data_IF_991618261555
#
_entry.id   IF_991618261555
#
_cell.length_a   1.000
_cell.length_b   1.000
_cell.length_c   1.000
_cell.angle_alpha   90.00
_cell.angle_beta   90.00
_cell.angle_gamma   90.00
#
_symmetry.space_group_name_H-M   'P 1'
#
loop_
_entity.id
_entity.type
_entity.pdbx_description
1 polymer ?
#
# COMPACT_ATOMS: atom_id res chain seq x y z
N UNK A 1 -4.11 16.56 -23.99
CA UNK A 1 -3.49 15.36 -23.23
C UNK A 1 -2.38 15.34 -22.74
N UNK A 2 -1.32 15.40 -24.27
CA UNK A 2 0.12 15.54 -23.93
C UNK A 2 0.95 15.82 -22.76
N UNK A 3 0.07 16.58 -22.07
CA UNK A 3 0.96 18.01 -21.01
C UNK A 3 0.51 17.34 -19.29
N UNK A 4 -0.55 16.62 -19.81
CA UNK A 4 -1.18 16.07 -17.62
C UNK A 4 -0.54 14.57 -17.81
N UNK A 5 -0.45 14.84 -16.41
CA UNK A 5 0.09 13.11 -16.05
C UNK A 5 -0.80 12.30 -16.33
N UNK A 6 -0.79 11.31 -16.53
CA UNK A 6 -1.95 10.12 -16.77
C UNK A 6 -1.56 8.77 -16.48
N UNK A 7 -2.22 8.75 -15.36
CA UNK A 7 -2.13 7.17 -14.19
C UNK A 7 -2.96 6.24 -14.64
N UNK A 8 -2.94 4.73 -14.46
CA UNK A 8 -3.63 3.56 -15.14
C UNK A 8 -4.20 2.88 -13.91
N UNK A 9 -4.79 2.64 -13.81
CA UNK A 9 -5.42 1.26 -13.12
C UNK A 9 -5.45 0.04 -13.99
N UNK A 10 -4.47 -1.02 -13.99
CA UNK A 10 -3.85 -1.70 -15.42
C UNK A 10 -4.82 -2.89 -16.16
N UNK A 11 -5.71 -3.01 -15.45
CA UNK A 11 -6.33 -3.86 -15.22
C UNK A 11 -8.15 -3.62 -15.74
N UNK A 12 -8.51 -4.34 -15.80
CA UNK A 12 -10.57 -4.87 -15.97
C UNK A 12 -10.70 -6.41 -15.47
N UNK A 13 -11.85 -6.21 -15.21
CA UNK A 13 -12.88 -7.79 -14.82
C UNK A 13 -12.97 -8.89 -15.96
N UNK A 14 -12.68 -8.55 -17.54
CA UNK A 14 -13.02 -9.06 -18.49
C UNK A 14 -11.81 -9.79 -19.05
N UNK A 15 -11.95 -10.70 -19.30
CA UNK A 15 -10.87 -11.41 -20.37
C UNK A 15 -10.01 -10.89 -21.18
N UNK A 16 -8.50 -11.06 -20.63
CA UNK A 16 -7.11 -10.54 -21.26
C UNK A 16 -7.21 -9.12 -20.25
N UNK A 17 -8.11 -9.08 -19.35
CA UNK A 17 -7.99 -7.33 -18.81
C UNK A 17 -6.74 -7.19 -18.03
N UNK A 18 -5.98 -7.70 -18.00
CA UNK A 18 -4.81 -7.69 -16.83
C UNK A 18 -3.59 -7.53 -17.73
N UNK A 19 -3.68 -5.78 -17.95
CA UNK A 19 -2.58 -5.18 -18.47
C UNK A 19 -1.35 -4.09 -18.20
N UNK A 20 -1.07 -4.78 -16.48
CA UNK A 20 0.19 -3.84 -16.00
C UNK A 20 1.60 -4.57 -17.14
N UNK A 21 2.18 -3.24 -17.69
CA UNK A 21 3.37 -2.84 -18.19
C UNK A 21 3.09 -2.75 -20.05
N UNK A 22 1.88 -2.35 -20.14
CA UNK A 22 1.64 -2.46 -21.53
C UNK A 22 0.66 -1.27 -21.97
N UNK A 23 0.37 -0.27 -20.96
CA UNK A 23 0.07 0.76 -21.11
C UNK A 23 0.91 1.59 -22.31
N UNK A 24 1.13 2.71 -23.28
CA UNK A 24 1.41 3.46 -23.62
C UNK A 24 2.73 4.47 -22.92
N UNK A 25 3.26 4.99 -24.01
CA UNK A 25 4.70 5.51 -23.21
C UNK A 25 4.31 6.81 -22.64
N UNK A 26 4.60 7.50 -21.59
CA UNK A 26 3.65 8.55 -20.77
C UNK A 26 2.79 8.43 -19.81
N UNK A 27 2.51 7.35 -19.41
CA UNK A 27 1.76 6.87 -18.58
C UNK A 27 2.25 6.46 -17.17
N UNK A 28 1.62 6.65 -15.81
CA UNK A 28 1.94 6.04 -14.51
C UNK A 28 0.51 4.69 -14.53
N UNK A 29 1.08 3.73 -13.93
CA UNK A 29 0.97 2.54 -13.74
C UNK A 29 1.10 1.99 -12.14
N UNK A 30 -0.50 1.90 -11.80
CA UNK A 30 -0.73 1.40 -10.29
C UNK A 30 -0.11 -0.49 -10.71
N UNK A 31 0.92 0.17 -9.38
CA UNK A 31 1.47 -1.76 -9.70
C UNK A 31 1.19 -2.31 -8.35
N UNK A 32 0.16 -3.40 -8.94
CA UNK A 32 -0.33 -4.62 -7.86
C UNK A 32 0.60 -5.75 -7.69
N UNK A 33 1.58 -5.81 -8.54
CA UNK A 33 2.53 -6.91 -8.66
C UNK A 33 3.75 -6.33 -6.91
N UNK A 34 3.62 -5.01 -6.96
CA UNK A 34 4.71 -4.46 -6.10
C UNK A 34 3.47 -4.65 -4.20
N UNK A 35 2.13 -3.97 -4.43
CA UNK A 35 2.03 -4.30 -3.65
C UNK A 35 1.77 -5.76 -3.13
N UNK A 36 1.32 -6.38 -3.43
CA UNK A 36 1.48 -8.00 -2.91
C UNK A 36 3.02 -8.27 -2.60
N UNK A 37 3.79 -8.24 -3.83
CA UNK A 37 5.13 -8.45 -3.14
C UNK A 37 5.68 -7.84 -1.56
N UNK A 38 5.39 -6.51 -1.55
CA UNK A 38 5.92 -5.71 -0.56
C UNK A 38 5.29 -6.49 0.94
N UNK A 39 4.15 -6.63 0.52
CA UNK A 39 3.10 -7.10 1.91
C UNK A 39 3.12 -8.82 2.30
N UNK A 40 3.55 -9.59 1.25
CA UNK A 40 3.75 -10.81 1.58
C UNK A 40 5.30 -10.98 1.74
N UNK A 41 6.19 -10.58 1.64
CA UNK A 41 7.48 -9.91 2.59
C UNK A 41 7.76 -9.60 3.53
N UNK A 42 6.67 -8.93 4.00
CA UNK A 42 6.74 -8.17 5.80
C UNK A 42 5.94 -8.86 6.12
N UNK A 43 5.14 -9.82 5.94
CA UNK A 43 3.78 -10.95 6.57
C UNK A 43 5.25 -12.06 6.79
N UNK A 44 6.29 -11.98 5.87
CA UNK A 44 6.92 -13.36 6.18
C UNK A 44 6.73 -14.67 5.37
N UNK A 45 6.57 -14.61 4.15
CA UNK A 45 6.00 -15.53 3.50
C UNK A 45 7.25 -15.63 2.95
N UNK A 46 7.78 -17.08 2.95
CA UNK A 46 9.25 -17.82 2.09
C UNK A 46 9.35 -17.33 0.52
N UNK A 47 10.27 -17.42 0.23
CA UNK A 47 10.88 -17.30 -1.31
C UNK A 47 11.10 -15.83 -1.65
N UNK A 48 10.43 -14.78 -1.03
CA UNK A 48 10.36 -13.39 -1.59
C UNK A 48 11.27 -12.58 -2.13
N UNK A 49 12.53 -12.88 -1.13
CA UNK A 49 13.69 -11.75 -1.57
C UNK A 49 13.89 -11.16 -3.29
N UNK A 50 14.23 -12.11 -4.27
CA UNK A 50 14.41 -12.09 -5.33
C UNK A 50 13.08 -11.11 -6.20
N UNK A 51 11.88 -11.63 -5.91
CA UNK A 51 11.07 -10.33 -6.35
C UNK A 51 10.89 -9.27 -5.62
N UNK A 52 10.93 -9.39 -3.96
CA UNK A 52 11.00 -8.11 -3.55
C UNK A 52 12.35 -7.12 -3.73
N UNK A 53 13.31 -7.80 -4.31
CA UNK A 53 14.76 -6.61 -4.84
C UNK A 53 13.84 -6.07 -5.91
N UNK A 54 13.68 -7.28 -7.35
CA UNK A 54 12.90 -6.69 -8.49
C UNK A 54 11.72 -5.27 -8.69
N UNK A 55 11.01 -5.88 -7.49
CA UNK A 55 10.07 -4.45 -7.08
C UNK A 55 10.45 -3.22 -6.52
N UNK A 56 11.56 -3.17 -5.55
CA UNK A 56 12.28 -2.13 -4.62
C UNK A 56 13.20 -1.37 -6.13
N UNK A 57 13.48 -1.76 -6.84
CA UNK A 57 14.43 -1.37 -7.52
C UNK A 57 13.86 -1.12 -8.72
N UNK A 58 12.99 -0.76 -9.00
CA UNK A 58 11.43 0.31 -10.16
C UNK A 58 11.01 -0.70 -10.61
N UNK A 59 11.12 -2.27 -10.83
CA UNK A 59 9.85 -3.05 -11.36
C UNK A 59 10.37 -3.32 -12.73
N UNK A 60 11.80 -3.13 -13.37
CA UNK A 60 12.35 -2.76 -14.39
C UNK A 60 12.06 -4.52 -15.49
N UNK A 61 11.45 -5.39 -14.93
CA UNK A 61 10.66 -6.49 -15.47
C UNK A 61 9.68 -5.92 -16.27
N UNK A 62 9.22 -5.60 -15.31
CA UNK A 62 7.34 -5.00 -16.66
C UNK A 62 7.63 -3.68 -17.20
N UNK A 63 8.53 -2.86 -16.88
CA UNK A 63 8.65 -1.54 -17.29
C UNK A 63 9.68 -1.33 -18.63
N UNK A 64 11.02 -2.18 -18.33
CA UNK A 64 11.81 -1.89 -19.38
C UNK A 64 11.96 -2.53 -21.15
N UNK A 65 11.31 -3.94 -20.95
CA UNK A 65 10.85 -3.78 -22.13
C UNK A 65 10.18 -2.79 -23.30
N UNK A 66 9.49 -1.82 -22.84
CA UNK A 66 8.72 -1.32 -23.60
C UNK A 66 9.18 -0.03 -23.45
N UNK A 67 10.87 0.42 -22.78
CA UNK A 67 11.84 1.81 -22.91
C UNK A 67 10.59 2.63 -22.28
N UNK A 68 10.10 1.86 -21.42
CA UNK A 68 9.68 2.42 -20.11
C UNK A 68 10.13 3.10 -18.67
N UNK A 69 10.60 4.00 -17.99
CA UNK A 69 11.09 4.55 -16.63
C UNK A 69 10.79 3.96 -15.85
N UNK A 70 11.26 3.91 -14.81
CA UNK A 70 10.77 3.44 -13.29
C UNK A 70 9.43 4.17 -12.94
N UNK A 71 9.81 5.33 -13.01
CA UNK A 71 8.94 6.13 -12.89
C UNK A 71 7.35 5.86 -13.50
N UNK A 72 7.06 5.29 -14.11
CA UNK A 72 5.95 4.34 -14.91
C UNK A 72 5.42 3.97 -13.70
N UNK A 73 6.18 3.25 -12.87
CA UNK A 73 5.68 2.05 -11.81
C UNK A 73 4.99 3.06 -10.63
N UNK A 74 3.67 3.22 -10.09
CA UNK A 74 2.87 3.52 -9.37
C UNK A 74 3.05 2.48 -8.34
N UNK A 75 3.99 2.81 -7.39
CA UNK A 75 4.36 1.67 -6.01
C UNK A 75 3.56 2.58 -5.16
N UNK A 76 2.51 1.29 -4.35
CA UNK A 76 1.79 1.36 -3.35
C UNK A 76 1.89 0.42 -2.82
N UNK A 77 1.10 0.40 -1.31
CA UNK A 77 1.37 -0.71 -0.27
C UNK A 77 -0.42 -0.55 0.09
N UNK A 78 -1.00 0.36 -0.40
CA UNK A 78 -2.39 0.71 0.74
C UNK A 78 -2.94 1.62 -0.79
N UNK A 79 -4.32 1.52 -0.55
CA UNK A 79 -5.08 2.26 -1.74
C UNK A 79 -6.76 2.61 -1.05
N UNK A 80 -8.02 2.81 -1.96
CA UNK A 80 -8.72 3.13 -0.96
C UNK A 80 -9.83 1.51 -1.31
N UNK A 81 -9.29 0.73 -2.04
CA UNK A 81 -9.47 -0.71 -2.30
C UNK A 81 -8.60 -1.37 -1.55
N UNK A 82 -9.12 -2.54 -0.32
CA UNK A 82 -8.59 -2.85 0.95
C UNK A 82 -8.38 -2.12 1.88
N UNK A 83 -7.63 -2.79 2.63
CA UNK A 83 -7.18 -2.43 3.70
C UNK A 83 -6.12 -1.44 3.87
N UNK A 84 -6.25 -0.44 4.93
CA UNK A 84 -5.38 0.67 5.18
C UNK A 84 -3.71 -0.03 5.97
N UNK A 85 -3.37 0.78 5.89
CA UNK A 85 -1.53 0.36 6.27
C UNK A 85 -1.72 -0.05 7.80
N UNK A 86 -2.56 0.38 8.80
CA UNK A 86 -2.90 -0.20 9.96
C UNK A 86 -3.84 -1.74 10.27
N UNK A 87 -4.55 -1.54 9.03
CA UNK A 87 -5.38 -2.54 8.97
C UNK A 87 -4.55 -4.07 8.64
N UNK A 88 -3.58 -4.17 7.38
CA UNK A 88 -3.21 -4.96 6.93
C UNK A 88 -2.01 -6.12 8.23
N UNK A 89 -1.97 -5.02 9.18
CA UNK A 89 -0.87 -5.54 10.67
C UNK A 89 -1.64 -6.18 11.92
N UNK A 90 -3.45 -5.81 11.37
CA UNK A 90 -4.76 -5.90 12.39
C UNK A 90 -5.32 -7.07 12.67
N UNK A 91 -5.64 -7.23 11.12
CA UNK A 91 -6.45 -8.47 10.92
C UNK A 91 -6.11 -9.30 9.58
N UNK A 92 -6.62 -10.78 10.32
CA UNK A 92 -6.76 -11.82 9.12
C UNK A 92 -7.84 -11.73 8.32
N UNK A 93 -9.09 -11.58 8.93
CA UNK A 93 -10.40 -11.66 8.08
C UNK A 93 -10.99 -10.42 7.86
N UNK A 94 -11.27 -10.26 6.64
CA UNK A 94 -11.98 -8.62 5.99
C UNK A 94 -13.42 -9.03 7.25
N UNK A 95 -13.93 -8.01 7.88
CA UNK A 95 -15.10 -7.73 8.48
C UNK A 95 -15.56 -5.99 8.14
N UNK A 96 -16.52 -6.86 6.61
CA UNK A 96 -17.12 -5.69 5.94
C UNK A 96 -18.82 -5.96 6.15
N UNK A 97 -18.99 -6.34 7.37
CA UNK A 97 -20.95 -6.44 7.87
C UNK A 97 -21.55 -5.73 7.85
N UNK A 98 -20.96 -4.31 8.28
CA UNK A 98 -21.73 -2.76 7.74
C UNK A 98 -21.52 -2.03 6.20
N UNK A 99 -21.26 -3.39 5.57
CA UNK A 99 -21.50 -2.93 4.08
C UNK A 99 -23.26 -3.94 3.70
N UNK A 100 -23.93 -4.31 4.78
CA UNK A 100 -24.80 -4.94 4.50
C UNK A 100 -25.14 -6.13 3.46
N UNK A 101 -23.99 -6.67 3.22
CA UNK A 101 -23.47 -7.72 2.03
C UNK A 101 -23.42 -9.10 2.70
N UNK A 102 -23.45 -9.18 3.90
CA UNK A 102 -23.14 -10.04 4.99
C UNK A 102 -21.84 -10.57 4.41
N UNK A 103 -20.89 -9.90 4.73
CA UNK A 103 -19.32 -9.64 4.79
C UNK A 103 -18.64 -10.73 2.95
N UNK A 104 -19.80 -10.61 2.41
CA UNK A 104 -19.38 -11.12 0.48
C UNK A 104 -18.61 -10.37 0.11
N UNK A 105 -19.05 -8.93 0.29
CA UNK A 105 -18.10 -8.08 -0.76
C UNK A 105 -16.91 -7.51 -0.08
N UNK A 106 -15.63 -7.08 -1.24
CA UNK A 106 -14.48 -7.40 -1.10
C UNK A 106 -13.40 -8.14 -1.24
N UNK A 107 -12.20 -8.24 -1.38
CA UNK A 107 -11.08 -8.42 -1.85
C UNK A 107 -11.12 -10.00 -0.64
N UNK A 108 -10.59 -11.39 -1.00
CA UNK A 108 -10.58 -12.68 0.07
C UNK A 108 -8.60 -12.63 0.46
N UNK A 109 -7.89 -11.93 -0.65
CA UNK A 109 -6.36 -12.22 -0.31
C UNK A 109 -5.51 -11.11 0.05
N UNK A 110 -5.87 -11.10 1.35
CA UNK A 110 -5.34 -9.52 1.56
C UNK A 110 -3.62 -9.30 1.78
N UNK A 111 -3.08 -10.56 1.72
CA UNK A 111 -1.60 -10.54 2.66
C UNK A 111 -1.50 -10.20 4.10
N UNK A 112 -2.53 -10.08 4.94
CA UNK A 112 -2.12 -9.50 5.77
C UNK A 112 -1.68 -10.57 7.11
N UNK A 113 -1.54 -9.95 8.45
CA UNK A 113 -0.94 -10.32 9.51
C UNK A 113 -1.43 -9.65 10.78
N UNK A 114 -2.12 -10.38 11.66
CA UNK A 114 -2.48 -9.83 13.25
C UNK A 114 -1.93 -10.09 14.04
N UNK A 115 -0.80 -10.65 14.25
CA UNK A 115 0.11 -10.79 15.05
C UNK A 115 -0.12 -11.55 16.34
N UNK A 116 -1.58 -13.04 16.11
CA UNK A 116 -2.08 -13.49 17.01
C UNK A 116 -3.31 -12.84 17.27
N UNK A 117 -3.17 -11.08 17.64
CA UNK A 117 -4.90 -11.26 17.94
C UNK A 117 -5.58 -10.03 16.41
N UNK A 118 -6.97 -10.34 16.54
CA UNK A 118 -7.71 -9.94 15.43
C UNK A 118 -8.14 -8.23 16.04
N UNK A 119 -7.93 -7.45 15.19
CA UNK A 119 -8.15 -5.94 15.96
C UNK A 119 -7.70 -5.03 16.62
N UNK A 120 -8.43 -4.62 17.69
CA UNK A 120 -7.74 -4.02 18.42
C UNK A 120 -7.08 -4.67 19.64
N UNK A 121 -6.48 -4.32 20.58
CA UNK A 121 -5.48 -4.99 21.32
C UNK A 121 -4.87 -3.85 22.30
N UNK A 122 -5.09 -4.63 23.85
CA UNK A 122 -4.50 -3.77 25.09
C UNK A 122 -2.77 -4.42 25.45
N UNK A 123 -2.69 -5.58 24.68
CA UNK A 123 -1.15 -5.98 24.27
C UNK A 123 -0.24 -5.26 24.20
N UNK A 124 0.82 -4.63 24.83
CA UNK A 124 1.28 -3.45 24.47
C UNK A 124 2.57 -4.29 23.39
N UNK A 125 3.30 -5.42 23.75
CA UNK A 125 3.96 -6.56 22.99
C UNK A 125 3.75 -6.32 21.10
N UNK A 126 2.31 -6.53 20.85
CA UNK A 126 1.46 -6.48 20.02
C UNK A 126 1.41 -5.27 18.97
N UNK A 127 0.82 -3.85 20.26
CA UNK A 127 1.01 -3.05 19.33
C UNK A 127 2.18 -2.19 19.47
N UNK A 128 3.38 -2.50 19.52
CA UNK A 128 4.62 -2.17 19.16
C UNK A 128 5.21 -2.63 18.07
N UNK A 129 4.85 -3.84 18.18
CA UNK A 129 5.21 -5.29 16.89
C UNK A 129 4.62 -3.98 15.47
N UNK A 130 3.11 -4.06 15.54
CA UNK A 130 2.61 -3.65 14.75
C UNK A 130 3.10 -2.61 14.05
N UNK A 131 3.17 -1.12 15.38
CA UNK A 131 3.47 0.02 14.54
C UNK A 131 4.92 -0.40 14.12
N UNK A 132 5.74 -0.93 14.34
CA UNK A 132 7.06 -1.44 13.88
C UNK A 132 6.86 -1.44 12.46
N UNK A 133 5.85 -2.74 12.09
CA UNK A 133 5.20 -3.19 10.85
C UNK A 133 4.91 -2.30 9.76
N UNK A 134 3.94 -0.85 10.01
CA UNK A 134 4.14 0.08 9.64
C UNK A 134 4.89 0.85 9.00
N UNK A 135 5.71 1.19 10.25
CA UNK A 135 7.04 1.88 9.81
C UNK A 135 7.60 0.81 8.79
N UNK A 136 8.17 0.06 8.76
CA UNK A 136 8.74 -0.68 7.79
C UNK A 136 8.05 -0.94 6.00
N UNK A 137 6.81 -1.41 6.42
CA UNK A 137 6.50 -0.71 4.86
C UNK A 137 5.97 0.21 4.65
N UNK A 138 5.58 1.60 5.21
CA UNK A 138 6.00 3.00 4.70
C UNK A 138 7.09 3.19 4.05
N UNK A 139 8.31 2.73 4.86
CA UNK A 139 9.52 3.25 4.24
C UNK A 139 10.04 2.33 3.53
N UNK A 140 9.70 1.06 3.29
CA UNK A 140 9.89 0.20 1.80
C UNK A 140 8.84 0.95 0.77
N UNK A 141 7.95 1.95 0.79
CA UNK A 141 7.32 2.55 0.25
C UNK A 141 8.03 3.51 -0.50
N UNK A 142 8.81 4.38 0.47
CA UNK A 142 8.94 5.90 0.30
C UNK A 142 10.61 5.62 0.12
N UNK A 143 11.45 4.32 0.53
CA UNK A 143 12.57 3.99 -0.04
C UNK A 143 12.69 3.46 -1.54
N UNK A 144 11.73 2.86 -2.51
CA UNK A 144 11.12 1.81 -3.66
C UNK A 144 11.82 2.84 -4.56
N UNK A 145 12.34 2.48 -6.02
CA UNK A 145 13.00 3.13 -6.76
C UNK A 145 11.30 3.40 -7.75
N UNK A 146 10.36 4.62 -8.04
CA UNK A 146 9.49 4.81 -8.86
C UNK A 146 8.93 5.73 -8.33
N UNK A 147 7.44 5.83 -8.39
CA UNK A 147 6.45 6.64 -8.06
C UNK A 147 5.67 6.03 -6.82
N UNK A 148 5.79 6.48 -5.62
CA UNK A 148 5.09 6.08 -4.04
C UNK A 148 3.66 6.77 -4.53
N UNK A 149 3.08 5.69 -4.16
CA UNK A 149 1.28 6.63 -3.86
C UNK A 149 1.09 6.36 -2.32
N UNK A 150 0.97 7.25 -1.54
CA UNK A 150 0.18 6.75 0.29
C UNK A 150 -1.12 6.88 0.72
N UNK A 151 -1.77 6.30 0.88
CA UNK A 151 -3.18 6.59 1.29
C UNK A 151 -3.25 7.47 2.54
N UNK A 152 -3.91 8.34 2.17
CA UNK A 152 -4.02 9.23 3.15
C UNK A 152 -4.51 8.85 4.82
N UNK A 153 -4.21 8.74 5.31
CA UNK A 153 -4.41 8.55 6.70
C UNK A 153 -3.58 7.80 7.22
N UNK A 154 -2.81 6.35 6.73
CA UNK A 154 -1.47 5.86 6.73
C UNK A 154 -0.71 6.54 7.66
N UNK A 155 -0.31 7.96 7.42
CA UNK A 155 0.78 8.18 7.93
C UNK A 155 0.62 8.16 9.69
N UNK A 156 -0.47 8.35 10.24
CA UNK A 156 -1.52 8.57 11.09
C UNK A 156 -2.02 7.13 11.92
N UNK A 157 -1.56 6.22 11.25
CA UNK A 157 -2.33 4.74 11.57
C UNK A 157 -3.88 4.48 11.37
N UNK A 158 -4.49 5.80 10.54
CA UNK A 158 -5.86 5.02 10.16
C UNK A 158 -6.73 3.54 9.96
N UNK A 159 -7.55 3.31 10.80
CA UNK A 159 -8.20 2.10 10.42
C UNK A 159 -9.41 1.76 9.24
N UNK A 160 -9.92 0.90 9.15
CA UNK A 160 -11.25 1.29 8.35
C UNK A 160 -11.58 -0.06 9.90
N UNK A 161 -11.74 -0.63 10.88
CA UNK A 161 -11.65 -1.55 11.63
C UNK A 161 -11.81 -2.97 10.83
N UNK A 162 -10.79 -3.02 10.43
CA UNK A 162 -11.11 -4.42 9.54
C UNK A 162 -12.15 -4.09 8.33
N UNK A 163 -12.87 -3.71 7.89
CA UNK A 163 -13.26 -3.53 6.89
C UNK A 163 -12.35 -2.87 5.43
N UNK A 164 -12.26 -4.01 4.51
CA UNK A 164 -11.38 -3.78 3.61
C UNK A 164 -12.11 -3.34 2.19
N UNK A 165 -13.23 -2.67 2.45
CA UNK A 165 -13.98 -2.07 1.31
C UNK A 165 -15.04 -1.08 1.50
N UNK A 166 -14.94 -0.66 2.47
CA UNK A 166 -15.29 0.46 2.97
C UNK A 166 -16.32 1.55 2.22
N UNK A 167 -16.69 1.16 0.76
CA UNK A 167 -17.07 2.06 -0.10
C UNK A 167 -18.25 2.94 -0.21
N UNK A 168 -19.38 2.67 0.54
CA UNK A 168 -20.99 2.73 1.20
C UNK A 168 -20.67 3.32 2.49
N UNK A 169 -19.54 4.07 3.40
CA UNK A 169 -19.26 3.88 4.76
C UNK A 169 -18.93 5.35 4.58
N UNK A 170 -19.81 6.31 4.90
CA UNK A 170 -19.71 8.13 4.75
C UNK A 170 -20.17 8.23 6.55
N UNK A 171 -19.11 7.65 7.31
CA UNK A 171 -18.84 7.75 8.86
C UNK A 171 -17.44 7.61 9.20
N UNK A 172 -17.66 7.62 10.61
CA UNK A 172 -16.24 7.22 11.31
C UNK A 172 -15.49 5.89 10.74
N UNK A 173 -16.28 4.99 10.52
CA UNK A 173 -15.24 4.25 9.54
C UNK A 173 -14.36 4.93 8.62
N UNK A 174 -15.02 5.35 7.48
CA UNK A 174 -13.75 6.14 6.67
C UNK A 174 -13.39 7.15 6.85
N UNK A 175 -14.00 8.06 7.49
CA UNK A 175 -13.67 9.74 8.52
C UNK A 175 -11.73 9.78 8.60
N UNK A 176 -10.98 10.44 8.14
CA UNK A 176 -10.05 10.92 9.05
C UNK A 176 -10.24 11.06 10.31
N UNK A 177 -9.57 10.37 11.19
CA UNK A 177 -9.19 10.96 12.77
C UNK A 177 -8.32 11.99 12.87
N UNK A 178 -8.70 12.73 13.42
CA UNK A 178 -7.48 13.86 13.68
C UNK A 178 -6.71 13.48 15.24
N UNK A 179 -7.71 13.59 15.82
CA UNK A 179 -7.32 12.92 17.70
C UNK A 179 -5.96 12.07 17.73
N UNK A 180 -5.03 12.60 17.97
CA UNK A 180 -3.92 11.93 17.31
C UNK A 180 -3.08 11.34 18.71
N UNK A 181 -2.78 10.00 18.99
CA UNK A 181 -2.30 9.86 20.52
C UNK A 181 -0.66 9.85 19.73
N UNK A 182 0.33 9.63 20.97
CA UNK A 182 1.79 9.55 20.74
C UNK A 182 2.19 8.95 19.97
N UNK A 183 1.84 7.85 19.42
CA UNK A 183 1.69 6.34 18.42
C UNK A 183 1.49 6.91 17.21
N UNK A 184 0.64 7.56 16.79
CA UNK A 184 -0.09 8.05 15.85
C UNK A 184 1.08 9.37 15.26
N UNK A 185 1.44 10.14 16.29
CA UNK A 185 2.18 11.46 16.20
C UNK A 185 3.60 10.80 15.42
N UNK A 186 3.81 9.92 16.41
CA UNK A 186 5.28 8.92 15.55
C UNK A 186 5.69 8.70 14.70
N UNK A 187 4.39 8.18 14.28
CA UNK A 187 4.41 7.58 12.72
C UNK A 187 4.25 8.51 11.80
N UNK A 188 3.47 9.19 11.80
CA UNK A 188 3.41 10.72 10.85
C UNK A 188 5.00 11.40 10.98
N UNK A 189 5.42 11.88 12.09
CA UNK A 189 7.07 12.02 11.83
C UNK A 189 8.01 11.18 11.56
N UNK A 190 7.42 10.08 11.75
CA UNK A 190 8.20 9.11 10.76
C UNK A 190 8.20 9.03 9.37
N UNK A 191 7.00 9.04 8.63
CA UNK A 191 6.50 9.30 7.59
C UNK A 191 7.25 11.13 6.35
N UNK A 192 7.19 11.73 7.51
CA UNK A 192 7.84 13.07 6.87
C UNK A 192 9.12 13.15 6.91
N UNK A 193 9.81 12.35 8.16
CA UNK A 193 11.35 12.17 7.45
C UNK A 193 11.45 11.13 6.48
N UNK A 194 10.66 10.35 6.17
CA UNK A 194 10.95 9.35 4.68
C UNK A 194 10.82 10.33 3.31
N UNK A 195 9.64 11.27 3.48
CA UNK A 195 9.28 11.97 2.53
C UNK A 195 10.65 13.15 2.13
N UNK A 196 10.65 14.10 3.40
CA UNK A 196 12.39 14.32 3.25
C UNK A 196 13.80 13.99 2.47
N UNK A 197 13.95 12.50 3.27
CA UNK A 197 14.74 11.78 2.84
C UNK A 197 15.04 11.41 1.28
N UNK A 198 13.57 10.99 0.95
CA UNK A 198 13.30 10.81 -0.23
C UNK A 198 13.39 11.92 -1.63
N UNK A 199 13.37 13.05 -0.91
CA UNK A 199 13.37 14.44 -1.20
C UNK A 199 14.53 15.41 -1.66
N UNK A 200 15.76 14.65 -0.53
CA UNK A 200 17.03 15.17 -0.90
C UNK A 200 18.29 14.31 -1.40
N UNK A 201 17.42 12.85 -1.67
CA UNK A 201 17.95 11.70 -2.36
C UNK A 201 17.71 11.76 -3.33
N UNK A 202 18.92 12.17 -4.85
CA UNK A 202 18.61 11.83 -5.50
C UNK A 202 18.44 10.27 -6.50
N UNK A 203 19.21 9.54 -5.89
CA UNK A 203 18.92 7.95 -6.32
C UNK A 203 17.50 7.67 -6.09
N UNK A 204 17.00 8.29 -5.42
CA UNK A 204 15.56 7.78 -4.88
C UNK A 204 14.09 8.92 -5.89
N UNK A 205 14.90 9.69 -6.28
CA UNK A 205 14.00 10.65 -7.22
C UNK A 205 14.27 10.23 -8.81
N UNK A 206 15.20 9.05 -8.98
CA UNK A 206 15.59 8.89 -10.33
C UNK A 206 13.94 8.53 -11.24
N UNK A 207 13.65 8.79 -12.16
CA UNK A 207 12.43 9.12 -12.94
C UNK A 207 12.85 8.53 -14.43
N UNK A 208 14.10 8.48 -14.72
CA UNK A 208 15.10 7.85 -15.56
C UNK A 208 15.13 6.37 -15.76
#
# INVERSE_FOLDING_TARGET
LSQVKLIAEPWDLGPDGYQLGHFPNGWGEWNGQYRDTMRAFWKGDDGRLGEFATRFSGSADLFRASNRVAGSSVNFITAHDGFTLRDIVSYLDKHNEANGEGNRDGHGDNHTVNYGVEGPTDDPDIEELRWRHQRNLMATLLLSIGTPMVLAGDEIGRTQQGNNNAYCQDNEVSWIDWDLDDSAAGMLEHTKRLITLRASEPVLQRQA
#
